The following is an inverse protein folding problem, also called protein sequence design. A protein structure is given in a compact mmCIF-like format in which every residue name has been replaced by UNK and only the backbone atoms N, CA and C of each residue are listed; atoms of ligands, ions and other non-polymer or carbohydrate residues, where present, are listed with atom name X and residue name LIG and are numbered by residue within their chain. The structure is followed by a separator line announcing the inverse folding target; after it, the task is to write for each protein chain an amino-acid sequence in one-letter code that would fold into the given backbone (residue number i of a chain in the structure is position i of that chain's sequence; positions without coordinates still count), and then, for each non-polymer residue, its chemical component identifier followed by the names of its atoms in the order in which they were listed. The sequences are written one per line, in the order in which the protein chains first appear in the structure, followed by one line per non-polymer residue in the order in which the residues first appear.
data_IF_319621123249
#
_entry.id   IF_319621123249
#
_cell.length_a   1.000
_cell.length_b   1.000
_cell.length_c   1.000
_cell.angle_alpha   90.00
_cell.angle_beta   90.00
_cell.angle_gamma   90.00
#
_symmetry.space_group_name_H-M   'P 1'
#
loop_
_entity.id
_entity.type
_entity.pdbx_description
1 polymer ?
#
# COMPACT_ATOMS: atom_id res chain seq x y z
N UNK A 1 28.29 -12.62 16.40
CA UNK A 1 27.89 -12.07 14.89
C UNK A 1 27.44 -10.39 14.75
N UNK A 2 26.65 -10.31 15.53
CA UNK A 2 26.21 -8.78 15.99
C UNK A 2 27.68 -7.63 15.34
N UNK A 3 28.52 -7.44 16.54
CA UNK A 3 29.67 -6.80 16.74
C UNK A 3 30.30 -6.62 15.58
N UNK A 4 29.96 -7.76 14.62
CA UNK A 4 31.47 -7.43 13.48
C UNK A 4 30.54 -6.42 12.41
N UNK A 5 28.75 -7.16 12.39
CA UNK A 5 27.91 -6.01 11.30
C UNK A 5 27.83 -4.54 12.13
N UNK A 6 28.45 -4.41 13.39
CA UNK A 6 28.19 -2.98 14.09
C UNK A 6 29.42 -2.18 13.57
N UNK A 7 30.82 -2.85 13.66
CA UNK A 7 32.20 -2.40 13.58
C UNK A 7 32.50 -2.43 11.75
N UNK A 8 31.48 -2.99 11.07
CA UNK A 8 32.12 -2.92 9.28
C UNK A 8 30.97 -1.58 9.53
N UNK A 9 29.78 -1.44 9.55
CA UNK A 9 29.08 -0.13 9.65
C UNK A 9 29.34 1.02 10.05
N UNK A 10 30.33 0.56 11.02
CA UNK A 10 31.14 2.16 11.61
C UNK A 10 32.67 2.28 10.98
N UNK A 11 32.96 1.57 10.43
CA UNK A 11 34.18 1.82 9.69
C UNK A 11 33.74 2.59 8.26
N UNK A 12 32.44 1.66 7.77
CA UNK A 12 31.90 2.55 6.27
C UNK A 12 31.53 3.73 6.90
N UNK A 13 30.53 4.19 7.86
CA UNK A 13 29.55 5.59 8.46
C UNK A 13 31.02 6.20 8.39
N UNK A 14 32.10 6.11 8.70
CA UNK A 14 33.49 7.39 9.37
C UNK A 14 34.20 7.06 8.08
N UNK A 15 34.27 6.82 7.40
CA UNK A 15 35.05 7.05 6.02
C UNK A 15 34.05 7.55 4.81
N UNK A 16 32.77 6.62 4.70
CA UNK A 16 32.19 7.26 3.14
C UNK A 16 30.84 7.70 4.01
N UNK A 17 30.29 8.41 5.49
CA UNK A 17 29.37 9.02 5.96
C UNK A 17 29.38 10.37 5.52
N UNK A 18 30.65 11.23 5.28
CA UNK A 18 30.37 12.48 4.95
C UNK A 18 29.97 12.61 3.37
N UNK A 19 30.39 11.96 2.08
CA UNK A 19 29.79 12.05 1.14
C UNK A 19 27.75 11.60 0.87
N UNK A 20 28.03 10.69 2.14
CA UNK A 20 26.25 9.67 2.06
C UNK A 20 25.63 10.65 3.14
N UNK A 21 26.00 11.10 3.83
CA UNK A 21 25.01 12.62 4.52
C UNK A 21 25.22 13.97 3.70
N UNK A 22 25.65 14.59 2.74
CA UNK A 22 25.33 15.19 1.87
C UNK A 22 24.71 14.46 1.03
N UNK A 23 24.84 13.80 0.45
CA UNK A 23 23.76 13.01 -0.73
C UNK A 23 22.52 12.28 -0.10
N UNK A 24 22.07 12.22 1.28
CA UNK A 24 21.25 11.32 1.63
C UNK A 24 20.54 12.98 2.68
N UNK A 25 21.14 13.45 3.23
CA UNK A 25 21.04 14.63 3.85
C UNK A 25 20.57 16.05 2.92
N UNK A 26 20.34 16.24 2.02
CA UNK A 26 20.38 17.52 1.57
C UNK A 26 20.15 17.00 -0.34
N UNK A 27 19.51 15.63 -0.86
CA UNK A 27 18.78 15.16 -1.63
C UNK A 27 17.70 14.65 -1.65
N UNK A 28 16.21 15.29 -1.87
CA UNK A 28 15.16 14.70 -1.14
C UNK A 28 14.75 14.41 -2.24
N UNK A 29 14.56 13.10 -2.09
CA UNK A 29 13.63 12.18 -3.63
C UNK A 29 12.52 13.21 -4.06
N UNK A 30 12.30 13.46 -5.62
CA UNK A 30 10.97 13.91 -6.21
C UNK A 30 10.38 12.89 -7.11
N UNK A 31 9.14 12.26 -5.69
CA UNK A 31 8.65 11.64 -5.92
C UNK A 31 6.95 12.21 -5.15
N UNK A 32 6.42 11.24 -6.07
CA UNK A 32 4.26 11.48 -6.07
C UNK A 32 3.56 11.10 -5.09
N UNK A 33 4.31 9.89 -4.69
CA UNK A 33 3.97 8.52 -4.08
C UNK A 33 4.16 8.63 -2.63
N UNK A 34 3.23 8.46 -1.99
CA UNK A 34 4.21 7.87 -0.33
C UNK A 34 3.18 6.81 -0.03
N UNK A 35 4.06 5.84 0.25
CA UNK A 35 3.30 4.54 1.27
C UNK A 35 3.34 4.17 2.33
N UNK A 36 2.09 3.74 2.55
CA UNK A 36 2.04 3.47 4.16
C UNK A 36 2.81 2.15 4.99
N UNK A 37 3.63 2.44 5.31
CA UNK A 37 4.23 1.29 6.18
C UNK A 37 3.89 1.15 7.11
N UNK A 38 3.16 -0.57 7.25
CA UNK A 38 2.72 -1.05 7.89
C UNK A 38 3.54 -1.88 9.31
N UNK A 39 3.78 -0.50 9.94
CA UNK A 39 4.67 -0.99 11.38
C UNK A 39 4.41 -2.22 12.07
N UNK A 40 3.18 -2.30 12.41
CA UNK A 40 2.36 -3.41 13.60
C UNK A 40 2.77 -4.69 13.00
N UNK A 41 2.83 -5.01 11.68
CA UNK A 41 2.67 -6.65 10.70
C UNK A 41 3.88 -6.40 10.66
N UNK A 42 5.30 -5.68 11.21
CA UNK A 42 6.46 -5.97 10.52
C UNK A 42 7.11 -7.18 11.76
N UNK A 43 6.53 -7.06 12.64
CA UNK A 43 6.40 -7.77 14.16
C UNK A 43 5.99 -9.17 13.95
N UNK A 44 5.04 -9.53 13.13
CA UNK A 44 4.26 -10.67 12.86
C UNK A 44 5.54 -11.36 11.47
N UNK A 45 5.59 -10.65 10.10
CA UNK A 45 6.20 -11.04 9.43
C UNK A 45 7.19 -9.91 8.88
N UNK A 46 8.81 -10.31 9.17
CA UNK A 46 9.62 -9.85 8.85
C UNK A 46 10.15 -8.98 7.52
N UNK A 47 9.52 -9.98 6.44
CA UNK A 47 9.43 -9.29 4.80
C UNK A 47 8.56 -8.42 4.44
N UNK A 48 7.66 -7.86 5.35
CA UNK A 48 6.81 -6.34 5.31
C UNK A 48 7.74 -5.25 4.57
N UNK A 49 8.77 -5.43 5.94
CA UNK A 49 9.93 -4.10 6.02
C UNK A 49 10.91 -4.53 4.62
N UNK A 50 11.09 -6.06 4.15
CA UNK A 50 12.14 -6.04 2.74
C UNK A 50 11.91 -5.45 1.72
N UNK A 51 10.53 -6.22 1.13
CA UNK A 51 10.48 -5.64 -0.19
C UNK A 51 9.16 -4.37 0.06
N UNK A 52 9.05 -4.01 0.90
CA UNK A 52 8.60 -2.17 0.78
C UNK A 52 9.85 -1.44 0.37
N UNK A 53 11.14 -1.66 1.16
CA UNK A 53 12.44 -1.15 0.39
C UNK A 53 12.99 -0.79 -0.79
N UNK A 54 12.10 -2.11 -1.47
CA UNK A 54 12.74 -2.04 -2.75
C UNK A 54 11.59 -1.17 -4.02
N UNK A 55 10.69 -0.43 -3.47
CA UNK A 55 9.76 0.38 -3.86
C UNK A 55 10.41 2.07 -4.43
N UNK A 56 11.57 2.11 -5.22
CA UNK A 56 12.38 3.34 -5.13
C UNK A 56 11.44 4.53 -5.92
N UNK A 57 10.44 4.50 -6.04
CA UNK A 57 9.56 5.24 -6.34
C UNK A 57 8.86 6.73 -5.53
N UNK A 58 8.89 5.96 -4.22
CA UNK A 58 7.58 6.15 -3.27
C UNK A 58 8.23 6.32 -1.95
N UNK A 59 7.70 7.45 -0.94
CA UNK A 59 8.65 7.43 0.30
C UNK A 59 7.45 7.12 1.31
N UNK A 60 8.03 6.66 2.46
CA UNK A 60 7.20 6.11 3.43
C UNK A 60 7.02 6.57 4.83
N UNK A 61 5.54 6.46 4.94
CA UNK A 61 5.04 6.65 6.44
C UNK A 61 4.12 6.31 7.29
N UNK A 62 4.83 5.59 8.55
CA UNK A 62 3.47 5.37 9.05
C UNK A 62 2.08 5.63 9.32
N UNK A 63 0.72 5.07 9.20
CA UNK A 63 -0.36 6.24 9.06
C UNK A 63 -0.50 6.93 10.58
N UNK A 64 -0.26 6.44 11.53
CA UNK A 64 -0.03 7.15 12.63
C UNK A 64 0.91 8.86 12.86
N UNK A 65 1.99 8.66 12.35
CA UNK A 65 2.61 9.39 12.09
C UNK A 65 1.74 9.95 10.70
N UNK A 66 1.21 9.75 9.76
CA UNK A 66 1.08 10.58 8.26
C UNK A 66 -0.24 11.61 9.32
N UNK A 67 -1.38 10.75 10.30
CA UNK A 67 -2.53 11.63 10.53
C UNK A 67 -2.05 12.83 11.77
N UNK A 68 -1.22 12.57 12.26
CA UNK A 68 -0.13 13.48 13.24
C UNK A 68 0.63 15.02 12.50
N UNK A 69 0.86 14.46 11.69
CA UNK A 69 1.75 15.37 10.56
C UNK A 69 1.64 16.21 8.87
N UNK A 70 0.55 15.10 8.55
CA UNK A 70 0.08 14.98 7.40
C UNK A 70 -0.94 15.76 6.77
N UNK A 71 -0.87 16.51 6.17
CA UNK A 71 -2.01 18.22 5.63
C UNK A 71 -2.86 17.57 4.46
N UNK A 72 -4.21 17.71 4.18
CA UNK A 72 -4.77 17.53 2.64
C UNK A 72 -4.71 18.85 2.07
N UNK A 73 -3.65 19.05 0.88
CA UNK A 73 -4.48 20.21 0.14
C UNK A 73 -5.60 20.48 -0.58
N UNK A 74 -5.91 21.65 -0.97
CA UNK A 74 -6.65 21.83 -1.84
C UNK A 74 -6.74 21.55 -3.38
N UNK A 75 -5.36 21.06 -3.96
CA UNK A 75 -5.09 20.59 -5.20
C UNK A 75 -5.31 19.42 -5.10
N UNK A 76 -5.52 18.41 -4.02
CA UNK A 76 -5.75 17.09 -4.01
C UNK A 76 -3.98 16.40 -3.40
N UNK A 77 -3.06 16.77 -2.93
CA UNK A 77 -2.07 16.34 -2.80
C UNK A 77 -2.15 16.41 -0.87
N UNK A 78 -1.40 15.19 -0.11
CA UNK A 78 -0.87 15.39 1.07
C UNK A 78 0.84 16.11 1.34
N UNK A 79 0.50 16.89 2.12
CA UNK A 79 1.78 17.61 2.28
C UNK A 79 1.96 17.07 3.85
N UNK A 80 3.30 16.53 3.99
CA UNK A 80 4.05 16.55 5.03
C UNK A 80 5.28 17.00 5.02
N UNK A 81 5.57 18.06 5.97
CA UNK A 81 6.87 18.59 5.77
C UNK A 81 7.10 19.56 4.96
N UNK A 82 8.16 20.09 4.19
CA UNK A 82 7.94 20.50 3.23
C UNK A 82 8.11 19.47 1.47
N UNK A 83 7.34 18.33 1.49
CA UNK A 83 7.03 17.62 0.68
C UNK A 83 5.49 17.50 0.26
N UNK A 84 5.06 17.16 -0.76
CA UNK A 84 3.62 16.70 -1.02
C UNK A 84 3.55 15.44 -2.24
N UNK A 85 2.76 14.95 -1.85
CA UNK A 85 2.51 13.77 -2.59
C UNK A 85 1.22 13.62 -3.32
N UNK A 86 1.04 13.49 -4.54
CA UNK A 86 -0.65 13.30 -4.81
C UNK A 86 -1.14 11.69 -4.91
N UNK A 87 -0.31 10.81 -4.44
CA UNK A 87 -0.75 9.42 -4.12
C UNK A 87 -0.35 8.64 -3.20
N UNK A 88 -1.24 8.46 -2.35
CA UNK A 88 -1.66 7.46 -0.92
C UNK A 88 -1.54 6.05 -1.83
N UNK A 89 -0.79 5.10 -0.92
CA UNK A 89 -1.01 3.72 -0.89
C UNK A 89 -1.05 2.91 0.48
N UNK A 90 -2.17 2.09 0.44
CA UNK A 90 -1.78 1.25 1.73
C UNK A 90 -2.03 0.15 1.16
N UNK A 91 -0.66 -0.15 1.73
CA UNK A 91 -0.33 -1.92 1.11
C UNK A 91 -0.95 -2.87 1.93
N UNK A 92 -0.91 -3.07 2.93
CA UNK A 92 -2.05 -4.22 4.19
C UNK A 92 -2.27 -3.54 5.59
N UNK A 93 -3.22 -2.32 5.52
CA UNK A 93 -3.70 -1.92 6.52
C UNK A 93 -4.75 -2.20 7.21
N UNK A 94 -4.78 -3.93 7.57
CA UNK A 94 -6.19 -4.42 8.03
C UNK A 94 -6.68 -4.01 9.40
N UNK A 95 -5.56 -3.12 10.18
CA UNK A 95 -5.81 -2.40 11.18
C UNK A 95 -5.66 -0.52 11.16
N UNK A 96 -6.78 -0.03 10.14
CA UNK A 96 -6.25 1.75 9.61
C UNK A 96 -6.01 2.22 11.48
N UNK A 97 -5.28 3.30 11.57
CA UNK A 97 -5.84 4.05 12.38
C UNK A 97 -7.17 4.72 12.55
N UNK A 98 -7.40 5.03 13.39
CA UNK A 98 -8.52 5.70 13.90
C UNK A 98 -8.53 7.71 12.61
N UNK A 99 -9.75 7.58 11.55
CA UNK A 99 -9.03 8.69 10.88
C UNK A 99 -8.68 8.71 9.51
N UNK A 100 -8.25 7.44 9.33
CA UNK A 100 -7.47 7.20 8.02
C UNK A 100 -8.20 7.18 6.52
N UNK A 101 -9.28 6.69 7.11
CA UNK A 101 -10.35 6.48 5.77
C UNK A 101 -10.92 8.00 5.21
N UNK A 102 -10.96 8.78 6.42
CA UNK A 102 -11.26 10.51 6.52
C UNK A 102 -10.54 10.56 5.40
N UNK A 103 -8.98 10.55 5.80
CA UNK A 103 -8.14 10.98 5.39
C UNK A 103 -8.08 11.26 3.94
N UNK A 104 -8.60 10.22 3.43
CA UNK A 104 -8.21 9.29 2.84
C UNK A 104 -9.64 9.96 1.69
N UNK A 105 -10.68 9.92 1.68
CA UNK A 105 -11.36 10.32 1.42
C UNK A 105 -11.53 11.80 1.17
N UNK A 106 -10.57 12.97 1.77
CA UNK A 106 -10.72 14.05 1.84
C UNK A 106 -9.81 14.17 0.05
N UNK A 107 -8.57 13.44 0.86
CA UNK A 107 -7.53 13.72 -0.43
C UNK A 107 -8.31 13.26 -1.82
N UNK A 108 -9.12 11.84 -1.77
CA UNK A 108 -9.78 11.71 -2.98
C UNK A 108 -10.83 12.81 -4.00
N UNK A 109 -11.05 13.67 -2.44
CA UNK A 109 -12.60 14.58 -3.26
C UNK A 109 -11.77 15.42 -3.58
N UNK A 110 -10.52 16.32 -3.38
CA UNK A 110 -9.51 17.35 -3.82
C UNK A 110 -8.83 17.16 -4.74
N UNK A 111 -8.68 15.45 -5.40
CA UNK A 111 -8.23 15.11 -6.34
C UNK A 111 -7.37 14.51 -6.97
N UNK A 112 -6.87 13.79 -5.56
CA UNK A 112 -5.65 12.79 -5.31
C UNK A 112 -6.22 11.86 -5.60
N UNK A 113 -5.11 10.71 -5.46
CA UNK A 113 -5.24 9.61 -5.60
C UNK A 113 -5.05 8.47 -4.26
N UNK A 114 -5.78 7.57 -4.38
CA UNK A 114 -5.45 6.93 -3.17
C UNK A 114 -5.67 5.08 -3.78
N UNK A 115 -4.84 4.20 -3.55
CA UNK A 115 -4.36 2.58 -3.59
C UNK A 115 -4.72 2.04 -2.61
N UNK A 116 -5.49 1.01 -2.32
CA UNK A 116 -5.58 0.42 -1.18
C UNK A 116 -5.38 -1.48 -1.79
N UNK A 117 -4.03 -2.24 -1.35
CA UNK A 117 -4.13 -3.36 -1.31
C UNK A 117 -4.14 -4.53 -0.73
N UNK A 118 -4.78 -5.66 -1.00
CA UNK A 118 -4.82 -6.72 0.12
C UNK A 118 -6.17 -6.56 1.21
N UNK A 119 -5.84 -6.73 2.56
CA UNK A 119 -7.66 -6.95 3.33
C UNK A 119 -7.85 -5.91 3.39
N UNK A 120 -9.77 -5.59 2.79
CA UNK A 120 -10.53 -4.48 3.35
C UNK A 120 -10.42 -4.90 5.04
N UNK A 121 -10.24 -3.59 5.81
CA UNK A 121 -10.55 -3.47 6.92
C UNK A 121 -11.82 -3.91 7.34
N UNK A 122 -11.94 -4.31 8.47
CA UNK A 122 -13.44 -4.32 9.47
C UNK A 122 -12.97 -3.74 10.66
N UNK A 123 -12.29 -3.30 11.45
CA UNK A 123 -12.33 -2.51 12.28
C UNK A 123 -11.23 -1.59 12.44
N UNK A 124 -11.13 -0.10 13.08
CA UNK A 124 -10.15 0.27 13.47
C UNK A 124 -8.73 -0.38 14.72
N UNK A 125 -7.34 0.27 15.00
CA UNK A 125 -6.79 0.67 15.70
C UNK A 125 -7.41 0.65 17.15
N UNK A 126 -8.71 1.86 17.14
CA UNK A 126 -9.80 2.05 18.13
C UNK A 126 -10.46 1.37 18.62
N UNK A 127 -10.83 0.22 18.30
CA UNK A 127 -12.13 -1.11 17.95
C UNK A 127 -13.57 -0.30 17.20
N UNK A 128 -13.30 0.57 16.36
CA UNK A 128 -14.75 1.41 16.18
C UNK A 128 -14.79 0.32 14.74
N UNK A 129 -15.84 0.00 13.97
CA UNK A 129 -15.97 -0.83 12.79
C UNK A 129 -15.95 -0.06 11.70
N UNK A 130 -15.03 0.09 10.80
CA UNK A 130 -14.50 0.73 9.44
C UNK A 130 -15.40 -0.36 8.75
N UNK A 131 -15.43 -1.25 8.65
CA UNK A 131 -16.02 -1.95 6.99
C UNK A 131 -17.40 -1.38 5.86
N UNK A 132 -18.33 -0.47 6.43
CA UNK A 132 -19.22 -0.02 5.69
C UNK A 132 -18.43 1.35 5.35
N UNK A 133 -17.41 2.11 6.04
CA UNK A 133 -17.21 3.51 6.18
C UNK A 133 -15.99 2.94 4.43
N UNK A 134 -15.32 1.82 4.93
CA UNK A 134 -14.38 1.53 3.49
C UNK A 134 -14.95 0.86 2.02
N UNK A 135 -15.79 0.35 2.56
CA UNK A 135 -16.85 -0.38 1.20
C UNK A 135 -17.53 1.00 0.65
N UNK A 136 -17.81 1.93 1.13
CA UNK A 136 -18.49 3.14 1.05
C UNK A 136 -17.70 4.24 -0.03
N UNK A 137 -16.14 4.43 0.89
CA UNK A 137 -14.92 4.79 -0.02
C UNK A 137 -14.43 4.63 -1.21
N UNK A 138 -14.27 3.40 -1.03
CA UNK A 138 -13.85 2.40 -2.57
C UNK A 138 -15.07 1.53 -3.31
N UNK A 139 -16.12 2.03 -3.41
CA UNK A 139 -17.18 1.64 -4.09
C UNK A 139 -16.87 0.19 -3.78
N UNK A 140 -17.04 -0.66 -2.99
CA UNK A 140 -16.88 -2.04 -3.27
C UNK A 140 -17.21 -2.55 -2.03
N UNK A 141 -18.23 -3.89 -1.62
CA UNK A 141 -18.48 -4.90 -0.32
C UNK A 141 -17.59 -5.94 -0.34
N UNK A 142 -16.83 -6.58 0.68
CA UNK A 142 -16.40 -7.42 1.12
C UNK A 142 -17.05 -8.22 2.54
N UNK A 143 -17.22 -9.07 2.01
CA UNK A 143 -17.80 -9.81 2.42
C UNK A 143 -16.80 -10.81 3.85
N UNK A 144 -16.30 -10.55 4.81
CA UNK A 144 -15.47 -10.93 5.37
C UNK A 144 -16.27 -12.25 6.46
N UNK A 145 -15.69 -13.22 6.10
CA UNK A 145 -15.66 -14.56 6.72
C UNK A 145 -14.39 -14.65 7.74
N UNK A 146 -14.16 -16.14 8.50
CA UNK A 146 -13.98 -15.76 9.79
C UNK A 146 -11.97 -15.64 9.27
N UNK A 147 -11.71 -16.29 8.07
CA UNK A 147 -10.16 -16.46 7.72
C UNK A 147 -9.41 -15.42 6.89
N UNK A 148 -10.84 -14.32 6.53
CA UNK A 148 -9.95 -12.86 5.59
C UNK A 148 -9.53 -13.50 4.57
N UNK A 149 -9.88 -13.61 3.43
CA UNK A 149 -9.42 -14.05 2.23
C UNK A 149 -9.26 -15.49 1.75
N UNK A 150 -9.06 -15.23 0.69
CA UNK A 150 -8.53 -16.78 -0.02
C UNK A 150 -7.28 -17.35 -0.79
N UNK A 151 -6.98 -18.53 -0.85
CA UNK A 151 -5.77 -19.09 -0.75
C UNK A 151 -5.82 -19.04 -2.84
N UNK A 152 -4.99 -18.60 -3.28
CA UNK A 152 -5.08 -18.98 -4.91
C UNK A 152 -4.13 -18.90 -5.41
N UNK A 153 -3.07 -20.10 -5.05
CA UNK A 153 -1.92 -20.76 -5.66
C UNK A 153 -2.10 -20.93 -7.35
N UNK A 154 -1.28 -20.48 -8.21
CA UNK A 154 -1.35 -20.50 -9.55
C UNK A 154 -2.33 -20.09 -10.60
N UNK A 155 -3.69 -19.36 -9.84
CA UNK A 155 -4.56 -18.88 -10.62
C UNK A 155 -3.73 -16.91 -11.03
N UNK A 156 -4.82 -17.13 -12.22
CA UNK A 156 -4.39 -15.53 -13.30
C UNK A 156 -5.37 -14.39 -12.61
N UNK A 157 -4.76 -13.27 -12.51
CA UNK A 157 -5.14 -12.01 -12.34
C UNK A 157 -5.09 -11.22 -13.58
N UNK A 158 -6.47 -11.25 -14.29
CA UNK A 158 -6.44 -10.51 -15.63
C UNK A 158 -6.91 -8.97 -15.20
N UNK A 159 -6.53 -8.52 -15.96
CA UNK A 159 -6.93 -6.78 -15.74
C UNK A 159 -7.68 -6.29 -16.50
N UNK A 160 -8.61 -5.10 -16.30
CA UNK A 160 -9.58 -4.87 -17.70
C UNK A 160 -9.91 -3.79 -17.46
N UNK A 161 -10.24 -2.87 -18.51
CA UNK A 161 -11.17 -1.57 -18.42
C UNK A 161 -10.06 -1.07 -18.45
N UNK A 162 -10.20 0.55 -17.49
CA UNK A 162 -8.92 1.22 -17.58
C UNK A 162 -7.51 0.66 -17.47
N UNK A 163 -7.84 -0.48 -16.84
CA UNK A 163 -6.00 -1.33 -16.59
C UNK A 163 -6.11 -2.43 -17.43
N UNK A 164 -6.48 -2.18 -18.89
CA UNK A 164 -6.12 -3.34 -20.26
C UNK A 164 -5.25 -3.32 -19.93
N UNK A 165 -4.46 -2.60 -20.06
CA UNK A 165 -2.58 -2.35 -20.38
C UNK A 165 -2.31 -2.85 -19.96
N UNK A 166 -2.11 -3.38 -18.16
CA UNK A 166 -1.75 -4.29 -17.29
C UNK A 166 -1.11 -5.57 -17.99
N UNK A 167 -0.09 -6.39 -17.60
CA UNK A 167 -0.19 -7.32 -17.92
C UNK A 167 -0.58 -8.50 -16.85
N UNK A 168 -1.25 -9.67 -17.49
CA UNK A 168 -1.59 -10.82 -16.60
C UNK A 168 -0.93 -10.85 -15.30
N UNK A 169 -1.03 -11.34 -14.26
CA UNK A 169 -0.27 -11.67 -12.67
C UNK A 169 -0.79 -13.24 -12.42
N UNK A 170 0.05 -13.57 -12.26
CA UNK A 170 0.22 -14.91 -11.18
C UNK A 170 0.52 -15.48 -9.79
N UNK A 171 -0.86 -15.04 -9.19
CA UNK A 171 -0.88 -15.42 -7.63
C UNK A 171 -0.18 -16.48 -7.00
N UNK A 172 1.16 -16.13 -7.02
CA UNK A 172 2.14 -16.85 -5.91
C UNK A 172 1.78 -17.10 -4.13
N UNK A 173 1.51 -17.79 -4.03
CA UNK A 173 1.18 -18.12 -2.51
C UNK A 173 2.10 -18.63 -1.73
N UNK A 174 3.37 -18.07 -1.35
CA UNK A 174 3.78 -18.87 -0.38
C UNK A 174 3.95 -18.40 1.60
N UNK A 175 3.19 -17.62 1.45
CA UNK A 175 2.81 -17.07 2.57
C UNK A 175 1.25 -16.64 3.35
N UNK A 176 0.61 -16.67 4.35
CA UNK A 176 -0.78 -16.67 4.68
C UNK A 176 -0.83 -15.27 4.32
N UNK A 177 0.31 -14.15 4.06
CA UNK A 177 -0.06 -13.00 3.76
C UNK A 177 -0.34 -12.81 2.15
N UNK A 178 -0.31 -14.00 0.96
CA UNK A 178 -0.28 -14.03 -0.36
C UNK A 178 -1.81 -14.54 -0.52
N UNK A 179 -2.55 -13.87 0.18
CA UNK A 179 -4.36 -14.43 -0.05
C UNK A 179 -4.90 -13.11 -1.34
N UNK A 180 -6.03 -13.87 -1.83
CA UNK A 180 -6.75 -12.75 -2.74
C UNK A 180 -7.65 -12.32 -1.40
N UNK A 181 -8.67 -11.30 -2.00
CA UNK A 181 -9.71 -10.41 -1.17
C UNK A 181 -10.92 -10.00 -2.19
N UNK A 182 -11.43 -11.11 -2.49
CA UNK A 182 -12.39 -10.44 -3.63
C UNK A 182 -13.08 -9.82 -2.74
N UNK A 183 -13.89 -8.94 -4.36
CA UNK A 183 -15.02 -8.18 -3.44
C UNK A 183 -16.11 -7.75 -4.41
N UNK A 184 -17.58 -7.30 -4.59
CA UNK A 184 -18.44 -7.43 -5.17
C UNK A 184 -18.08 -5.73 -5.36
N UNK A 185 -18.22 -5.29 -6.67
CA UNK A 185 -18.08 -3.61 -7.13
C UNK A 185 -20.24 -3.49 -6.45
N UNK A 186 -19.60 -2.04 -5.60
CA UNK A 186 -20.51 -1.44 -5.56
C UNK A 186 -20.69 0.43 -5.74
N UNK A 187 -20.78 0.72 -7.20
CA UNK A 187 -20.47 2.16 -7.62
C UNK A 187 -18.58 2.46 -8.00
N UNK A 188 -18.00 1.66 -7.91
CA UNK A 188 -17.09 1.21 -8.82
C UNK A 188 -16.80 0.81 -10.23
N UNK A 189 -15.83 1.01 -10.70
CA UNK A 189 -15.81 0.23 -12.24
C UNK A 189 -14.45 -0.84 -11.68
N UNK A 190 -15.18 -2.19 -12.03
CA UNK A 190 -14.10 -3.28 -12.13
C UNK A 190 -13.04 -2.90 -12.89
N UNK A 191 -11.91 -3.33 -12.34
CA UNK A 191 -10.82 -3.15 -13.41
C UNK A 191 -9.63 -4.60 -12.89
N UNK A 192 -9.99 -5.46 -12.34
CA UNK A 192 -9.28 -6.94 -11.80
C UNK A 192 -10.12 -7.87 -11.75
N UNK A 193 -9.57 -9.08 -12.03
CA UNK A 193 -10.66 -10.38 -12.07
C UNK A 193 -9.26 -11.26 -11.52
N UNK A 194 -10.02 -12.33 -10.80
CA UNK A 194 -9.30 -13.54 -10.77
C UNK A 194 -10.54 -14.83 -11.49
N UNK A 195 -10.37 -15.25 -12.42
CA UNK A 195 -11.80 -16.01 -13.00
C UNK A 195 -12.50 -15.14 -12.88
N UNK A 196 -14.14 -15.43 -12.27
CA UNK A 196 -15.13 -14.86 -11.75
C UNK A 196 -14.88 -13.53 -10.77
N UNK A 197 -14.00 -14.18 -9.90
CA UNK A 197 -14.08 -12.89 -8.70
C UNK A 197 -13.68 -11.36 -9.04
N UNK A 198 -14.17 -10.91 -8.44
CA UNK A 198 -13.33 -9.29 -8.93
C UNK A 198 -12.92 -8.89 -7.45
N UNK A 199 -11.07 -8.57 -8.00
CA UNK A 199 -10.40 -8.50 -7.34
C UNK A 199 -9.60 -7.05 -7.32
N UNK A 200 -9.87 -6.38 -8.48
CA UNK A 200 -9.81 -4.89 -8.00
C UNK A 200 -11.17 -3.40 -8.74
N UNK A 201 -11.21 -2.86 -7.98
CA UNK A 201 -12.07 -1.46 -8.31
C UNK A 201 -11.76 -0.44 -8.29
N UNK A 202 -12.55 0.48 -9.58
CA UNK A 202 -11.67 2.25 -9.46
C UNK A 202 -13.13 3.00 -9.33
N UNK A 203 -12.91 3.42 -8.60
CA UNK A 203 -14.04 4.84 -8.21
C UNK A 203 -13.47 6.13 -8.40
N UNK A 204 -13.96 6.50 -9.45
CA UNK A 204 -13.29 7.74 -10.02
C UNK A 204 -14.50 8.75 -9.36
N UNK A 205 -13.73 10.42 -9.11
CA UNK A 205 -14.45 10.87 -8.62
C UNK A 205 -14.48 12.57 -9.51
N UNK A 206 -15.80 12.98 -9.26
CA UNK A 206 -15.93 14.22 -9.84
C UNK A 206 -14.72 15.42 -10.17
N UNK A 207 -13.99 15.67 -9.03
CA UNK A 207 -12.95 16.63 -9.11
C UNK A 207 -11.57 15.68 -9.34
N UNK A 208 -11.43 14.46 -10.56
CA UNK A 208 -9.85 13.97 -10.55
C UNK A 208 -9.54 12.93 -9.92
N UNK A 209 -10.10 12.86 -8.63
CA UNK A 209 -9.50 12.07 -7.91
C UNK A 209 -9.70 10.73 -8.23
N UNK A 210 -9.44 9.55 -7.53
CA UNK A 210 -9.61 8.57 -7.90
C UNK A 210 -9.64 7.44 -6.34
N UNK A 211 -10.22 6.02 -6.39
CA UNK A 211 -9.74 5.25 -5.03
C UNK A 211 -9.59 3.67 -5.78
N UNK A 212 -8.70 3.29 -5.98
CA UNK A 212 -8.16 2.00 -6.10
C UNK A 212 -7.98 1.11 -5.35
N UNK A 213 -9.13 -0.07 -5.25
CA UNK A 213 -8.74 -1.28 -4.83
C UNK A 213 -8.39 -2.04 -5.24
N UNK A 214 -7.15 -3.26 -5.00
CA UNK A 214 -6.60 -4.84 -5.18
C UNK A 214 -6.54 -5.35 -4.38
N UNK A 215 -7.07 -6.71 -4.24
CA UNK A 215 -7.23 -7.30 -3.18
C UNK A 215 -5.99 -8.26 -3.51
N UNK A 216 -5.12 -8.10 -3.60
CA UNK A 216 -3.96 -8.95 -3.40
C UNK A 216 -2.52 -7.89 -2.97
N UNK A 217 -1.69 -8.54 -2.17
CA UNK A 217 -0.28 -7.89 -2.49
C UNK A 217 0.44 -7.98 -3.37
N UNK A 218 0.64 -6.61 -3.48
CA UNK A 218 1.68 -6.53 -5.18
C UNK A 218 3.17 -7.43 -5.02
N UNK A 219 3.50 -7.92 -5.46
CA UNK A 219 5.05 -8.82 -5.22
C UNK A 219 5.49 -8.17 -6.16
N UNK A 220 7.04 -8.09 -6.36
CA UNK A 220 8.23 -7.78 -7.19
C UNK A 220 9.04 -9.07 -6.78
N UNK A 221 9.35 -10.09 -7.59
CA UNK A 221 10.53 -11.25 -7.92
C UNK A 221 11.35 -10.94 -7.17
N UNK A 222 11.83 -10.00 -6.82
CA UNK A 222 13.31 -9.52 -5.87
C UNK A 222 13.21 -9.99 -4.25
N UNK A 223 11.83 -9.46 -4.30
CA UNK A 223 11.13 -9.56 -2.76
C UNK A 223 10.94 -10.97 -2.34
N UNK A 224 11.14 -12.00 -3.27
CA UNK A 224 11.74 -13.53 -3.57
C UNK A 224 13.09 -13.26 -2.32
N UNK A 225 12.61 -13.60 -1.32
CA UNK A 225 14.13 -14.02 -0.46
C UNK A 225 15.16 -14.53 -0.87
N UNK A 226 15.06 -15.09 -2.32
CA UNK A 226 16.15 -16.10 -2.60
C UNK A 226 16.96 -15.91 -3.92
N UNK A 227 15.80 -14.85 -4.89
CA UNK A 227 16.83 -14.54 -6.25
C UNK A 227 16.83 -15.65 -6.80
N UNK A 228 15.87 -16.88 -6.56
CA UNK A 228 16.04 -17.60 -7.58
C UNK A 228 14.45 -18.06 -8.30
N UNK A 229 13.77 -16.84 -8.57
CA UNK A 229 12.49 -17.08 -8.96
C UNK A 229 12.79 -16.25 -10.56
N UNK A 230 14.19 -15.04 -10.58
CA UNK A 230 14.19 -14.03 -11.32
C UNK A 230 14.66 -14.81 -13.00
#
# INVERSE_FOLDING_TARGET
VYDWKMSVNDAFGTKAGKPMDMLTGHVTRDVDVLILYPMNLVAAEERFGSWMAQYGYANYLTADKLLAMGEVTADGKIKVGDKTYGTLVAMFEVLPEKGLLDMMGRLAKAGGKVVWFSAPPLIDKAGGNCAAAWSELFGAKYEHDVYMGEMAPGRVVSFCNDFAAIPQQTVLTDFLVDRIYPVEADGAQVVAKCGNQVLGTLKKLPGGGALCYVGMRPRDDQSQSLGYET
#
